data_IF_541336156922
#
_entry.id   IF_541336156922
#
_cell.length_a   1.000
_cell.length_b   1.000
_cell.length_c   1.000
_cell.angle_alpha   90.00
_cell.angle_beta   90.00
_cell.angle_gamma   90.00
#
_symmetry.space_group_name_H-M   'P 1'
#
loop_
_entity.id
_entity.type
_entity.pdbx_description
1 polymer ?
#
# COMPACT_ATOMS: atom_id res chain seq x y z
N UNK A 1 -5.93 7.83 -19.24
CA UNK A 1 -6.07 7.34 -17.80
C UNK A 1 -6.46 6.22 -17.67
N UNK A 2 -6.86 5.13 -18.96
CA UNK A 2 -7.27 3.88 -18.54
C UNK A 2 -5.61 2.73 -18.34
N UNK A 3 -4.42 3.43 -19.47
CA UNK A 3 -3.65 3.36 -19.29
C UNK A 3 -2.70 3.24 -17.91
N UNK A 4 -2.82 4.78 -17.25
CA UNK A 4 -2.29 5.06 -15.75
C UNK A 4 -2.92 3.90 -14.76
N UNK A 5 -4.39 3.85 -15.14
CA UNK A 5 -4.79 3.00 -14.07
C UNK A 5 -4.48 1.69 -14.21
N UNK A 6 -4.05 1.20 -15.57
CA UNK A 6 -3.61 -0.32 -15.93
C UNK A 6 -2.04 -0.43 -15.46
N UNK A 7 -1.29 0.68 -15.19
CA UNK A 7 0.09 0.57 -14.84
C UNK A 7 -0.01 0.50 -13.14
N UNK A 8 -0.83 1.51 -12.89
CA UNK A 8 -0.74 1.29 -11.09
C UNK A 8 -1.23 -0.21 -10.26
N UNK A 9 -2.11 -0.88 -11.18
CA UNK A 9 -2.78 -1.97 -10.77
C UNK A 9 -2.17 -3.02 -11.01
N UNK A 10 -1.92 -4.34 -10.30
CA UNK A 10 -1.78 -5.59 -10.60
C UNK A 10 -2.51 -6.74 -9.95
N UNK A 11 -2.75 -7.65 -9.89
CA UNK A 11 -3.64 -8.76 -9.15
C UNK A 11 -2.94 -9.37 -8.49
N UNK A 12 -1.91 -9.39 -8.98
CA UNK A 12 -0.54 -10.34 -8.35
C UNK A 12 1.08 -10.19 -8.31
N UNK A 13 1.45 -10.95 -7.25
CA UNK A 13 2.94 -10.48 -7.18
C UNK A 13 3.62 -10.70 -8.57
N UNK A 14 5.20 -9.96 -8.64
CA UNK A 14 5.46 -10.80 -10.04
C UNK A 14 6.31 -11.88 -9.93
N UNK A 15 6.16 -12.83 -10.74
CA UNK A 15 7.24 -14.18 -10.39
C UNK A 15 8.57 -13.48 -10.72
N UNK A 16 9.28 -12.88 -10.64
CA UNK A 16 10.80 -12.39 -10.28
C UNK A 16 10.85 -12.32 -8.73
N UNK A 17 10.10 -11.61 -8.01
CA UNK A 17 10.04 -11.61 -6.91
C UNK A 17 10.24 -13.50 -6.10
N UNK A 18 10.96 -13.27 -5.30
CA UNK A 18 11.14 -14.60 -4.41
C UNK A 18 10.22 -14.58 -3.36
N UNK A 19 9.24 -15.56 -3.49
CA UNK A 19 8.31 -15.64 -2.79
C UNK A 19 8.37 -15.87 -1.32
N UNK A 20 9.56 -15.70 -1.04
CA UNK A 20 9.79 -15.05 0.32
C UNK A 20 9.29 -13.81 0.94
N UNK A 21 9.43 -13.05 -0.42
CA UNK A 21 8.53 -11.43 -0.34
C UNK A 21 7.40 -11.15 -0.49
N UNK A 22 6.75 -12.34 -0.45
CA UNK A 22 5.32 -12.52 -0.65
C UNK A 22 4.45 -12.01 0.69
N UNK A 23 5.59 -11.52 1.49
CA UNK A 23 4.98 -10.79 3.09
C UNK A 23 4.12 -9.97 3.40
N UNK A 24 3.89 -9.00 1.97
CA UNK A 24 3.08 -8.34 1.42
C UNK A 24 1.76 -8.30 1.32
N UNK A 25 1.66 -9.59 0.76
CA UNK A 25 0.76 -10.31 0.00
C UNK A 25 -0.39 -10.28 0.94
N UNK A 26 -0.27 -10.88 2.58
CA UNK A 26 -1.13 -10.84 3.13
C UNK A 26 -1.74 -10.03 3.43
N UNK A 27 -1.51 -8.46 3.24
CA UNK A 27 -1.96 -7.20 2.96
C UNK A 27 -2.97 -6.79 2.08
N UNK A 28 -2.66 -7.67 0.94
CA UNK A 28 -3.75 -6.54 0.21
C UNK A 28 -5.14 -7.04 0.26
N UNK A 29 -5.53 -5.89 -0.41
CA UNK A 29 -7.28 -5.68 0.31
C UNK A 29 -7.39 -3.89 0.93
N UNK A 30 -8.92 -4.62 1.01
CA UNK A 30 -9.18 -3.26 1.43
C UNK A 30 -9.65 -3.19 3.06
N UNK A 31 -9.13 -2.76 3.88
CA UNK A 31 -8.97 -2.48 5.62
C UNK A 31 -10.13 -1.28 6.09
N UNK A 32 -11.37 -1.25 6.54
CA UNK A 32 -11.84 -0.71 7.12
C UNK A 32 -11.47 -0.32 8.73
N UNK A 33 -10.69 1.20 8.92
CA UNK A 33 -9.86 1.39 10.26
C UNK A 33 -10.66 2.45 10.73
N UNK A 34 -10.50 2.36 12.48
CA UNK A 34 -10.92 3.17 13.51
C UNK A 34 -9.43 4.01 14.04
N UNK A 35 -9.55 4.90 13.90
CA UNK A 35 -8.59 5.59 14.66
C UNK A 35 -8.22 6.39 15.48
N UNK A 36 -8.06 5.74 17.02
CA UNK A 36 -8.46 6.43 18.10
C UNK A 36 -7.83 7.60 18.16
N UNK A 37 -8.31 8.86 18.61
CA UNK A 37 -7.59 10.34 19.02
C UNK A 37 -7.76 10.01 20.76
N UNK A 38 -6.71 9.53 21.53
CA UNK A 38 -6.27 10.34 23.16
C UNK A 38 -6.64 10.94 23.72
N UNK A 39 -6.22 11.81 22.71
CA UNK A 39 -6.50 13.52 23.44
C UNK A 39 -7.91 13.90 23.47
N UNK A 40 -9.08 13.38 22.49
CA UNK A 40 -10.70 14.05 22.81
C UNK A 40 -11.22 12.50 22.47
N UNK A 41 -10.75 11.59 22.67
CA UNK A 41 -11.64 9.77 22.90
C UNK A 41 -12.24 10.09 21.72
N UNK A 42 -12.20 11.00 20.60
CA UNK A 42 -12.90 10.60 18.95
C UNK A 42 -12.54 9.35 18.40
N UNK A 43 -13.32 8.89 17.89
CA UNK A 43 -12.79 7.47 16.91
C UNK A 43 -13.42 8.09 15.96
N UNK A 44 -12.13 8.53 14.56
CA UNK A 44 -12.50 8.10 13.30
C UNK A 44 -12.74 7.30 12.52
N UNK A 45 -13.20 7.28 11.57
CA UNK A 45 -13.48 6.52 11.02
C UNK A 45 -12.63 6.10 9.52
N UNK A 46 -12.05 5.43 9.00
CA UNK A 46 -11.26 5.40 7.45
C UNK A 46 -11.10 4.66 7.00
N UNK A 47 -10.47 4.33 5.51
CA UNK A 47 -10.16 3.47 4.78
C UNK A 47 -8.51 3.67 4.68
N UNK A 48 -8.20 2.14 4.85
CA UNK A 48 -6.50 1.34 4.27
C UNK A 48 -6.39 0.50 3.25
N UNK A 49 -6.20 1.14 1.77
CA UNK A 49 -6.16 0.18 0.69
C UNK A 49 -4.75 -0.59 0.27
N UNK A 50 -4.63 -1.82 0.08
CA UNK A 50 -3.24 -2.30 0.12
C UNK A 50 -3.44 -3.09 -1.53
N UNK A 51 -2.14 -2.66 -2.64
CA UNK A 51 -2.47 -3.67 -3.72
C UNK A 51 -0.99 -3.59 -4.14
N UNK A 52 -0.98 -4.59 -5.35
CA UNK A 52 0.59 -4.58 -6.27
C UNK A 52 -0.11 -3.48 -7.04
N UNK A 53 1.09 -3.44 -7.56
CA UNK A 53 1.65 -1.80 -8.30
C UNK A 53 2.71 -2.16 -9.07
N UNK A 54 2.77 -1.79 -10.21
CA UNK A 54 3.74 -2.08 -11.06
C UNK A 54 4.18 -3.02 -11.70
N UNK A 55 3.59 -3.78 -12.11
CA UNK A 55 3.38 -5.43 -12.91
C UNK A 55 3.64 -6.08 -11.57
N UNK A 56 3.28 -5.90 -10.23
CA UNK A 56 3.90 -6.82 -8.97
C UNK A 56 5.08 -6.39 -8.54
N UNK A 57 5.87 -5.75 -9.01
CA UNK A 57 6.89 -5.87 -8.47
C UNK A 57 7.11 -4.18 -7.36
N UNK A 58 5.80 -3.62 -6.95
CA UNK A 58 6.02 -3.18 -5.65
C UNK A 58 4.32 -3.17 -5.35
N UNK A 59 4.48 -2.94 -4.04
CA UNK A 59 3.19 -2.88 -3.03
C UNK A 59 3.15 -1.64 -3.11
N UNK A 60 2.22 -0.57 -2.94
CA UNK A 60 1.33 0.62 -2.85
C UNK A 60 0.02 0.65 -1.54
N UNK A 61 0.40 1.57 -0.34
CA UNK A 61 -0.87 1.65 -0.03
C UNK A 61 -1.08 2.92 -0.02
N UNK A 62 -2.62 3.20 0.65
CA UNK A 62 -3.53 4.72 0.51
C UNK A 62 -3.92 4.63 1.66
N UNK A 63 -4.04 5.60 2.56
CA UNK A 63 -5.01 5.37 4.06
C UNK A 63 -5.57 6.69 3.75
N UNK A 64 -7.38 6.64 3.74
CA UNK A 64 -7.77 8.09 4.14
C UNK A 64 -8.30 8.01 5.38
N UNK A 65 -8.45 9.30 5.77
CA UNK A 65 -9.13 9.74 6.94
C UNK A 65 -9.98 10.70 6.98
N UNK A 66 -10.85 10.94 6.38
CA UNK A 66 -11.42 12.00 5.56
C UNK A 66 -11.26 13.00 6.86
N UNK A 67 -11.10 14.28 5.99
CA UNK A 67 -10.73 15.31 7.08
C UNK A 67 -9.65 15.52 8.04
N UNK A 68 -8.96 14.36 8.23
CA UNK A 68 -7.64 14.40 9.10
C UNK A 68 -6.66 14.14 8.56
N UNK A 69 -6.34 12.51 7.84
CA UNK A 69 -5.29 12.46 7.16
C UNK A 69 -5.23 11.66 5.99
N UNK A 70 -4.46 11.90 4.93
CA UNK A 70 -4.47 11.35 3.71
C UNK A 70 -2.60 11.05 3.06
N UNK A 71 -2.53 9.78 3.07
CA UNK A 71 -1.54 9.15 3.00
C UNK A 71 -1.20 7.94 2.01
N UNK A 72 0.30 7.61 1.49
CA UNK A 72 0.24 6.45 0.50
C UNK A 72 1.80 6.48 1.26
N UNK A 73 2.10 4.87 0.93
CA UNK A 73 3.35 4.48 0.71
C UNK A 73 3.52 3.71 0.39
N UNK A 74 4.48 3.44 -0.98
CA UNK A 74 5.14 3.14 -2.48
C UNK A 74 6.53 2.13 -1.62
N UNK A 75 5.99 0.86 -2.03
CA UNK A 75 7.40 -0.15 -1.81
C UNK A 75 8.19 -0.85 -3.20
N UNK A 76 9.13 -0.63 -3.04
CA UNK A 76 9.41 -1.08 -4.77
C UNK A 76 10.94 -2.20 -4.40
N UNK A 77 10.45 -2.77 -4.63
CA UNK A 77 11.36 -4.29 -4.58
C UNK A 77 12.91 -4.05 -5.93
N UNK A 78 13.88 -3.75 -5.41
CA UNK A 78 15.29 -3.65 -6.27
C UNK A 78 16.00 -4.92 -6.20
N UNK A 79 15.78 -5.78 -7.23
CA UNK A 79 16.50 -6.82 -7.33
C UNK A 79 18.18 -6.69 -7.21
N UNK A 80 19.07 -5.69 -7.34
CA UNK A 80 20.31 -5.25 -7.28
C UNK A 80 20.88 -5.23 -5.63
N UNK A 81 19.64 -4.89 -4.82
CA UNK A 81 20.34 -4.72 -3.57
C UNK A 81 19.33 -5.82 -2.59
N UNK A 82 18.24 -6.36 -3.23
CA UNK A 82 17.73 -7.70 -2.75
C UNK A 82 16.74 -7.36 -1.55
N UNK A 83 17.06 -5.73 -1.50
CA UNK A 83 15.82 -5.23 -0.77
C UNK A 83 14.75 -4.26 -1.22
N UNK A 84 13.93 -3.77 -0.40
CA UNK A 84 12.48 -3.02 -0.33
C UNK A 84 13.32 -1.23 -0.35
N UNK A 85 12.70 -0.58 -1.04
CA UNK A 85 13.22 0.59 -1.19
C UNK A 85 11.61 1.87 -0.77
N UNK A 86 11.27 1.52 -0.07
CA UNK A 86 10.17 2.70 0.56
C UNK A 86 10.21 4.05 0.37
N UNK A 87 9.43 4.45 0.01
CA UNK A 87 8.62 6.06 0.13
C UNK A 87 7.16 6.37 0.47
N UNK A 88 7.30 7.43 1.18
CA UNK A 88 5.89 7.84 1.76
C UNK A 88 5.51 9.09 1.89
N UNK A 89 4.48 9.50 2.11
CA UNK A 89 4.09 11.13 1.85
C UNK A 89 2.81 11.25 2.55
N UNK A 90 2.69 11.91 3.45
CA UNK A 90 1.62 12.28 4.24
C UNK A 90 1.00 13.87 4.24
#
# INVERSE_FOLDING_TARGET
MERFYKALTSGTKNEVLPEEFDFFGKLIGSWNIDYVDNSTSQVLKGEWHFSWVLEGMAVQDVIILPGFEYGTTLRVYNPDTHAWDVAYCY
#
